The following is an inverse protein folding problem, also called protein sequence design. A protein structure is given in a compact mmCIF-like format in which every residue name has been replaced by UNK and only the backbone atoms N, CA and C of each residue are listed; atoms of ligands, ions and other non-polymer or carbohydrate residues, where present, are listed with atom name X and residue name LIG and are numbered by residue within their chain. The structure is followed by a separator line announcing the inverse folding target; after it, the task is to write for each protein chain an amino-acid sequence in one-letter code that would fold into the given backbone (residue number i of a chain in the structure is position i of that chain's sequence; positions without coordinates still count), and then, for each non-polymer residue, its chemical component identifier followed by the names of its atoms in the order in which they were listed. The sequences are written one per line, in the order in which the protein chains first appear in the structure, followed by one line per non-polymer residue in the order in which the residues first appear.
data_IF_169432221379
#
_entry.id   IF_169432221379
#
_cell.length_a   1.000
_cell.length_b   1.000
_cell.length_c   1.000
_cell.angle_alpha   90.00
_cell.angle_beta   90.00
_cell.angle_gamma   90.00
#
_symmetry.space_group_name_H-M   'P 1'
#
loop_
_entity.id
_entity.type
_entity.pdbx_description
1 polymer ?
#
# COMPACT_ATOMS: atom_id res chain seq x y z
N UNK A 1 -8.27 11.15 -0.30
CA UNK A 1 -7.85 10.18 0.52
C UNK A 1 -8.91 9.14 -0.24
N UNK A 2 -7.65 7.96 -0.58
CA UNK A 2 -7.03 6.81 -1.56
C UNK A 2 -8.21 5.39 -0.20
N UNK A 3 -7.80 5.36 1.16
CA UNK A 3 -8.08 4.57 1.61
C UNK A 3 -7.51 4.39 3.36
N UNK A 4 -8.31 3.60 4.05
CA UNK A 4 -7.58 2.91 5.14
C UNK A 4 -7.75 1.08 5.15
N UNK A 5 -6.69 0.89 5.49
CA UNK A 5 -6.06 -0.46 5.31
C UNK A 5 -5.44 -1.36 6.25
N UNK A 6 -5.54 -2.75 6.54
CA UNK A 6 -5.58 -3.26 7.58
C UNK A 6 -5.22 -4.83 7.23
N UNK A 7 -5.18 -5.50 8.18
CA UNK A 7 -5.58 -7.49 8.28
C UNK A 7 -4.37 -7.72 7.59
N UNK A 8 -4.23 -9.45 6.49
CA UNK A 8 -3.57 -10.48 6.89
C UNK A 8 -2.68 -9.92 5.93
N UNK A 9 -2.91 -9.03 4.86
CA UNK A 9 -1.66 -8.67 3.93
C UNK A 9 -0.91 -7.59 4.25
N UNK A 10 -1.40 -7.15 5.47
CA UNK A 10 -0.62 -5.78 6.06
C UNK A 10 0.08 -6.21 7.39
N UNK A 11 0.82 -7.82 7.08
CA UNK A 11 1.43 -7.80 8.09
C UNK A 11 2.94 -8.15 8.04
N UNK A 12 4.32 -8.35 8.79
CA UNK A 12 5.37 -8.69 8.40
C UNK A 12 5.43 -9.87 9.55
N UNK A 13 6.38 -10.44 9.34
CA UNK A 13 6.99 -11.27 10.57
C UNK A 13 8.70 -10.74 10.54
N UNK A 14 9.23 -10.63 11.71
CA UNK A 14 10.46 -10.56 11.43
C UNK A 14 11.43 -11.44 11.88
N UNK A 15 12.56 -11.75 11.60
CA UNK A 15 13.25 -12.99 11.43
C UNK A 15 13.47 -12.95 13.24
N UNK A 16 13.20 -12.93 13.97
CA UNK A 16 12.96 -12.78 15.55
C UNK A 16 11.77 -13.65 15.61
N UNK A 17 10.51 -14.16 14.87
CA UNK A 17 9.63 -14.38 14.93
C UNK A 17 8.50 -13.32 15.36
N UNK A 18 8.61 -12.40 15.63
CA UNK A 18 7.72 -11.20 15.71
C UNK A 18 6.83 -10.93 14.65
N UNK A 19 5.33 -10.86 15.32
CA UNK A 19 4.76 -10.21 14.11
C UNK A 19 4.29 -8.77 14.58
N UNK A 20 4.31 -8.02 13.35
CA UNK A 20 3.46 -6.68 13.14
C UNK A 20 2.46 -6.68 12.32
N UNK A 21 1.69 -6.03 12.61
CA UNK A 21 0.48 -5.66 12.19
C UNK A 21 0.15 -4.12 11.85
N UNK A 22 0.13 -4.00 10.61
CA UNK A 22 0.36 -2.51 10.19
C UNK A 22 -1.60 -1.74 9.72
N UNK A 23 -1.78 -0.37 10.14
CA UNK A 23 -2.89 -0.06 10.06
C UNK A 23 -2.37 1.22 9.11
N UNK A 24 -2.82 0.96 7.62
CA UNK A 24 -2.31 2.10 6.60
C UNK A 24 -3.40 3.07 6.39
N UNK A 25 -2.95 4.57 6.54
CA UNK A 25 -4.01 5.47 5.43
C UNK A 25 -3.17 5.85 4.09
N UNK A 26 -3.74 5.63 3.07
CA UNK A 26 -3.42 5.86 2.02
C UNK A 26 -4.06 6.89 1.04
N UNK A 27 -2.94 7.98 0.81
CA UNK A 27 -3.61 9.36 -0.12
C UNK A 27 -3.60 9.36 -1.54
N UNK A 28 -4.33 9.57 -1.99
CA UNK A 28 -4.19 10.16 -3.39
C UNK A 28 -3.68 11.45 -3.82
N UNK A 29 -2.32 11.96 -4.53
CA UNK A 29 -1.73 12.91 -4.73
C UNK A 29 -1.52 13.04 -6.24
N UNK A 30 -1.38 14.69 -6.77
CA UNK A 30 -0.79 14.89 -8.02
C UNK A 30 0.70 15.74 -7.24
N UNK A 31 1.44 14.77 -8.35
CA UNK A 31 2.84 15.93 -8.25
C UNK A 31 2.69 17.28 -9.10
N UNK A 32 2.89 18.28 -8.55
CA UNK A 32 2.87 19.55 -9.03
C UNK A 32 3.72 20.51 -10.00
N UNK A 33 5.02 19.81 -9.52
CA UNK A 33 6.48 20.35 -10.01
C UNK A 33 7.52 19.30 -10.03
N UNK A 34 8.53 18.88 -10.41
CA UNK A 34 9.76 18.11 -10.42
C UNK A 34 9.80 16.56 -11.32
N UNK A 35 10.44 16.26 -11.36
CA UNK A 35 10.29 14.55 -11.86
C UNK A 35 10.77 13.66 -10.64
N UNK A 36 10.91 12.11 -10.38
CA UNK A 36 11.01 11.11 -9.74
C UNK A 36 12.84 11.32 -9.88
N UNK A 37 13.64 11.30 -8.83
CA UNK A 37 15.10 11.33 -8.76
C UNK A 37 15.12 10.31 -7.39
N UNK A 38 15.63 8.89 -7.64
CA UNK A 38 16.19 8.52 -6.83
C UNK A 38 17.29 9.08 -5.46
N UNK A 39 17.44 8.71 -4.18
CA UNK A 39 18.25 9.23 -3.30
C UNK A 39 19.98 8.59 -3.33
N UNK A 40 19.78 7.26 -3.67
CA UNK A 40 20.57 6.54 -4.12
C UNK A 40 21.19 5.70 -2.43
N UNK A 41 20.73 5.70 -1.63
CA UNK A 41 20.61 5.39 -0.32
C UNK A 41 19.87 4.31 0.17
N UNK A 42 18.46 5.42 0.34
CA UNK A 42 17.20 4.36 0.85
C UNK A 42 16.32 4.02 -0.49
N UNK A 43 16.82 4.85 -1.42
CA UNK A 43 15.80 4.54 -2.68
C UNK A 43 16.75 4.22 -3.66
N UNK A 44 17.13 3.08 -4.50
CA UNK A 44 18.03 2.91 -5.79
C UNK A 44 17.69 3.03 -7.17
N UNK A 45 16.24 2.61 -7.10
CA UNK A 45 15.36 3.00 -8.68
C UNK A 45 13.97 3.93 -8.40
N UNK A 46 13.73 4.74 -9.84
CA UNK A 46 12.22 5.47 -9.21
C UNK A 46 11.71 5.34 -10.28
N UNK A 47 10.23 5.17 -10.89
CA UNK A 47 9.73 5.04 -11.90
C UNK A 47 7.77 5.35 -11.82
N UNK A 48 7.29 5.50 -13.17
CA UNK A 48 6.39 5.61 -12.45
C UNK A 48 5.78 4.26 -13.60
N UNK A 49 4.48 3.44 -13.45
CA UNK A 49 4.29 2.18 -13.61
C UNK A 49 2.90 2.13 -14.14
N UNK A 50 2.74 1.75 -15.50
CA UNK A 50 1.05 1.26 -15.95
C UNK A 50 0.71 0.25 -15.05
N UNK A 51 -0.83 -0.43 -14.73
CA UNK A 51 -0.90 -1.25 -14.06
C UNK A 51 -0.05 -2.19 -14.75
N UNK A 52 -0.08 -3.13 -15.99
CA UNK A 52 0.34 -3.88 -16.38
C UNK A 52 2.05 -4.24 -16.50
N UNK A 53 2.76 -3.02 -15.69
CA UNK A 53 4.26 -3.01 -15.87
C UNK A 53 4.72 -3.25 -14.29
N UNK A 54 3.41 -3.30 -13.24
CA UNK A 54 3.99 -3.52 -11.95
C UNK A 54 4.19 -4.69 -11.69
N UNK A 55 5.76 -4.54 -10.77
CA UNK A 55 6.57 -5.96 -10.83
C UNK A 55 6.34 -6.69 -9.88
N UNK A 56 6.24 -8.02 -9.84
CA UNK A 56 5.81 -9.19 -9.19
C UNK A 56 6.16 -9.33 -7.64
N UNK A 57 7.91 -8.93 -7.11
CA UNK A 57 8.20 -8.94 -5.90
C UNK A 57 7.53 -7.78 -5.66
N UNK A 58 6.84 -7.34 -5.15
CA UNK A 58 5.89 -6.31 -4.17
C UNK A 58 6.05 -6.95 -3.31
N UNK A 59 5.23 -5.89 -1.91
CA UNK A 59 4.65 -6.39 -0.49
C UNK A 59 3.60 -6.67 -0.61
N UNK A 60 3.12 -8.16 0.12
CA UNK A 60 1.71 -8.23 -0.48
C UNK A 60 0.17 -7.43 -0.14
N UNK A 61 0.53 -6.04 0.86
CA UNK A 61 -0.05 -4.96 0.58
C UNK A 61 -0.53 -3.98 -0.40
N UNK A 62 0.37 -4.61 -1.31
CA UNK A 62 1.10 -3.08 -2.29
C UNK A 62 -0.47 -3.89 -3.57
N UNK A 63 -0.76 -5.44 -3.88
CA UNK A 63 -1.46 -5.40 -4.90
C UNK A 63 -3.22 -5.09 -4.38
N UNK A 64 -3.81 -4.64 -2.96
CA UNK A 64 -4.71 -4.33 -2.53
C UNK A 64 -5.00 -3.15 -2.74
N UNK A 65 -4.39 -2.47 -2.84
CA UNK A 65 -3.86 -0.76 -2.97
C UNK A 65 -4.25 -0.54 -3.97
N UNK A 66 -2.97 -0.95 -4.73
CA UNK A 66 -2.83 -0.67 -6.31
C UNK A 66 -4.71 -0.69 -6.62
N UNK A 67 -5.14 -2.03 -6.53
CA UNK A 67 -6.49 -2.24 -6.97
C UNK A 67 -7.68 -0.78 -7.24
N UNK A 68 -7.48 -0.58 -5.53
CA UNK A 68 -8.04 0.45 -5.45
C UNK A 68 -7.74 1.63 -6.23
N UNK A 69 -6.70 2.04 -6.13
CA UNK A 69 -5.82 2.96 -7.14
C UNK A 69 -6.24 3.34 -8.24
N UNK A 70 -6.11 2.45 -9.13
CA UNK A 70 -6.50 1.77 -9.96
C UNK A 70 -8.25 2.10 -10.70
N UNK A 71 -9.02 1.85 -9.40
CA UNK A 71 -10.26 1.84 -9.77
C UNK A 71 -10.98 2.62 -10.03
N UNK A 72 -10.66 4.18 -9.76
CA UNK A 72 -10.71 5.30 -10.22
C UNK A 72 -12.07 6.00 -9.31
N UNK A 73 -12.18 5.85 -7.69
CA UNK A 73 -13.17 5.99 -7.20
C UNK A 73 -13.47 7.21 -6.55
N UNK A 74 -14.70 7.62 -6.50
CA UNK A 74 -15.06 9.11 -5.79
C UNK A 74 -15.01 9.25 -4.72
N UNK A 75 -15.24 8.01 -3.89
CA UNK A 75 -15.11 7.51 -2.32
C UNK A 75 -13.86 6.97 -1.59
N UNK A 76 -13.37 7.19 -0.22
CA UNK A 76 -12.22 6.14 0.20
C UNK A 76 -12.41 4.69 0.37
N UNK A 77 -11.86 4.45 0.36
CA UNK A 77 -11.39 2.87 1.35
C UNK A 77 -11.61 2.41 1.76
N UNK A 78 -12.84 1.75 2.46
CA UNK A 78 -12.64 0.87 4.15
C UNK A 78 -12.71 -0.34 3.94
N UNK A 79 -11.82 -1.44 4.48
CA UNK A 79 -12.30 -2.62 4.80
C UNK A 79 -13.24 -3.25 6.07
N UNK A 80 -14.09 -3.77 5.92
CA UNK A 80 -15.40 -3.96 6.79
C UNK A 80 -14.25 -4.49 8.06
N UNK A 81 -14.36 -4.44 9.55
CA UNK A 81 -14.21 -4.94 10.20
C UNK A 81 -14.53 -6.69 10.04
N UNK A 82 -13.26 -7.14 10.69
CA UNK A 82 -13.33 -8.83 10.99
C UNK A 82 -13.46 -8.95 11.76
N UNK A 83 -12.99 -8.72 12.73
CA UNK A 83 -12.70 -8.74 14.90
C UNK A 83 -14.39 -9.11 14.69
N UNK A 84 -14.01 -9.84 16.09
CA UNK A 84 -15.79 -9.65 16.48
C UNK A 84 -15.20 -10.36 18.13
N UNK A 85 -15.74 -9.63 19.30
CA UNK A 85 -15.32 -10.17 20.60
C UNK A 85 -15.95 -11.04 21.10
N UNK A 86 -14.86 -12.17 21.92
CA UNK A 86 -15.53 -13.54 22.13
C UNK A 86 -16.95 -12.94 23.25
N UNK A 87 -17.58 -13.88 22.95
CA UNK A 87 -19.19 -13.95 23.84
C UNK A 87 -18.92 -14.37 25.48
#
# INVERSE_FOLDING_TARGET
MLGVYGGPAFQTIYSNGDVVSFAMAVFEARPLAGTPRPDGDETLEVGYFAPGEVPDNVQPWVRPVLADAFADRTRPHFAPPTWRPPG
#
